data_IF_230509476215
#
_entry.id   IF_230509476215
#
_cell.length_a   1.000
_cell.length_b   1.000
_cell.length_c   1.000
_cell.angle_alpha   90.00
_cell.angle_beta   90.00
_cell.angle_gamma   90.00
#
_symmetry.space_group_name_H-M   'P 1'
#
loop_
_entity.id
_entity.type
_entity.pdbx_description
1 polymer ?
#
# COMPACT_ATOMS: atom_id res chain seq x y z
N UNK A 1 20.44 18.53 28.41
CA UNK A 1 18.93 17.85 28.35
C UNK A 1 18.54 17.06 29.76
N UNK A 2 17.50 17.38 30.53
CA UNK A 2 17.48 16.81 32.06
C UNK A 2 16.29 15.20 31.76
N UNK A 3 16.88 14.83 32.52
CA UNK A 3 16.42 13.44 32.33
C UNK A 3 15.00 13.23 31.93
N UNK A 4 13.92 13.91 32.22
CA UNK A 4 12.49 14.02 31.86
C UNK A 4 12.65 14.52 30.67
N UNK A 5 13.30 15.72 30.12
CA UNK A 5 13.38 15.94 28.76
C UNK A 5 13.57 14.43 27.90
N UNK A 6 14.66 13.31 28.39
CA UNK A 6 14.88 12.40 27.17
C UNK A 6 13.73 11.34 27.36
N UNK A 7 12.95 11.17 28.64
CA UNK A 7 11.64 10.29 28.88
C UNK A 7 10.83 10.91 28.48
N UNK A 8 10.53 12.51 28.25
CA UNK A 8 9.46 12.63 26.98
C UNK A 8 10.02 12.76 25.48
N UNK A 9 11.20 12.49 25.05
CA UNK A 9 11.94 12.50 23.59
C UNK A 9 11.30 11.04 23.05
N UNK A 10 11.82 9.86 24.42
CA UNK A 10 11.48 8.30 24.11
C UNK A 10 9.94 8.13 23.88
N UNK A 11 8.59 9.14 24.85
CA UNK A 11 7.42 8.75 24.49
C UNK A 11 7.18 9.26 23.37
N UNK A 12 7.58 10.57 22.74
CA UNK A 12 6.96 10.94 21.50
C UNK A 12 7.29 9.98 20.26
N UNK A 13 8.83 9.54 20.45
CA UNK A 13 9.60 8.45 19.50
C UNK A 13 8.49 7.34 19.09
N UNK A 14 8.60 6.55 20.57
CA UNK A 14 7.51 5.05 20.79
C UNK A 14 6.02 5.87 20.25
N UNK A 15 5.44 6.93 20.28
CA UNK A 15 4.33 7.14 19.47
C UNK A 15 4.31 7.27 18.12
N UNK A 16 5.17 8.14 17.38
CA UNK A 16 5.55 8.20 15.91
C UNK A 16 5.63 6.75 15.60
N UNK A 17 6.50 6.08 16.14
CA UNK A 17 6.91 4.94 15.71
C UNK A 17 6.13 3.83 15.72
N UNK A 18 4.90 3.82 16.57
CA UNK A 18 3.49 3.11 16.49
C UNK A 18 2.66 3.52 15.63
N UNK A 19 2.51 5.16 15.26
CA UNK A 19 2.01 5.58 14.32
C UNK A 19 2.38 4.76 12.85
N UNK A 20 3.41 5.12 12.45
CA UNK A 20 4.35 4.32 11.22
C UNK A 20 3.76 3.46 11.04
N UNK A 21 4.18 2.40 11.84
CA UNK A 21 4.59 1.20 11.97
C UNK A 21 2.90 0.26 11.48
N UNK A 22 1.33 1.07 12.64
CA UNK A 22 0.29 0.88 12.05
C UNK A 22 -0.27 1.32 10.53
N UNK A 23 0.13 2.31 10.24
CA UNK A 23 0.00 2.27 8.64
C UNK A 23 0.98 1.38 8.07
N UNK A 24 1.57 1.35 7.77
CA UNK A 24 2.35 0.32 7.28
C UNK A 24 2.01 -1.30 7.20
N UNK A 25 1.29 -1.83 8.44
CA UNK A 25 1.05 -2.71 8.61
C UNK A 25 -0.34 -3.11 7.60
N UNK A 26 -1.46 -2.13 7.97
CA UNK A 26 -2.56 -1.71 7.16
C UNK A 26 -2.65 -1.71 5.74
N UNK A 27 -1.71 -1.19 4.86
CA UNK A 27 -1.05 -1.21 3.68
C UNK A 27 -0.89 -2.93 3.39
N UNK A 28 -0.08 -3.55 3.95
CA UNK A 28 0.33 -4.72 3.64
C UNK A 28 -1.43 -5.55 4.03
N UNK A 29 -2.77 -5.51 4.93
CA UNK A 29 -3.15 -6.30 5.37
C UNK A 29 -3.84 -5.90 3.97
N UNK A 30 -3.94 -4.40 3.61
CA UNK A 30 -5.29 -4.56 2.19
C UNK A 30 -4.57 -5.07 0.84
N UNK A 31 -3.49 -5.05 1.01
CA UNK A 31 -2.69 -5.80 -0.29
C UNK A 31 -3.28 -7.62 -0.02
N UNK A 32 -3.67 -7.93 1.09
CA UNK A 32 -3.70 -9.61 1.12
C UNK A 32 -5.36 -9.94 1.17
N UNK A 33 -5.94 -8.83 1.66
CA UNK A 33 -7.83 -8.46 1.53
C UNK A 33 -7.87 -8.37 0.09
N UNK A 34 -7.54 -7.61 -0.54
CA UNK A 34 -7.25 -7.87 -2.18
C UNK A 34 -7.34 -8.98 -3.19
N UNK A 35 -6.10 -9.29 -2.65
CA UNK A 35 -5.82 -10.57 -3.46
C UNK A 35 -6.91 -11.65 -3.13
N UNK A 36 -7.44 -11.68 -2.18
CA UNK A 36 -8.35 -13.03 -1.75
C UNK A 36 -9.59 -12.48 -2.38
N UNK A 37 -9.98 -11.01 -2.13
CA UNK A 37 -11.12 -10.64 -3.06
C UNK A 37 -11.01 -11.27 -4.33
N UNK A 38 -9.73 -10.52 -5.05
CA UNK A 38 -9.71 -11.07 -6.92
C UNK A 38 -10.06 -12.45 -6.95
N UNK A 39 -9.29 -13.48 -6.21
CA UNK A 39 -9.13 -14.83 -6.56
C UNK A 39 -10.47 -15.33 -6.33
N UNK A 40 -11.55 -14.65 -5.52
CA UNK A 40 -13.21 -15.12 -5.13
C UNK A 40 -13.86 -14.60 -6.30
N UNK A 41 -13.92 -13.40 -6.51
CA UNK A 41 -14.10 -12.53 -8.37
C UNK A 41 -13.64 -13.73 -9.44
N UNK A 42 -12.55 -13.92 -9.19
CA UNK A 42 -11.89 -14.39 -10.76
C UNK A 42 -13.31 -15.59 -10.74
N UNK A 43 -12.76 -16.66 -9.68
CA UNK A 43 -13.51 -17.64 -9.75
C UNK A 43 -15.71 -17.60 -9.75
N UNK A 44 -15.94 -16.45 -9.30
CA UNK A 44 -17.26 -16.52 -9.28
C UNK A 44 -17.63 -16.34 -11.15
N UNK A 45 -16.64 -15.42 -11.38
CA UNK A 45 -16.31 -15.15 -13.13
C UNK A 45 -16.18 -16.04 -13.95
N UNK A 46 -15.44 -16.91 -13.74
CA UNK A 46 -14.97 -18.44 -14.29
C UNK A 46 -16.46 -19.05 -14.03
N UNK A 47 -17.15 -19.38 -13.27
CA UNK A 47 -18.26 -20.16 -13.37
C UNK A 47 -19.72 -19.82 -13.54
N UNK A 48 -19.48 -17.86 -13.66
CA UNK A 48 -20.45 -17.04 -14.28
C UNK A 48 -20.88 -17.52 -16.11
N UNK A 49 -19.36 -17.85 -16.68
CA UNK A 49 -19.28 -17.71 -17.60
C UNK A 49 -19.27 -19.01 -17.93
N UNK A 50 -18.90 -19.98 -17.63
CA UNK A 50 -19.72 -21.52 -18.01
C UNK A 50 -20.90 -21.98 -17.59
N UNK A 51 -21.69 -21.18 -16.62
CA UNK A 51 -23.17 -20.87 -16.47
C UNK A 51 -23.74 -19.97 -18.30
N UNK A 52 -22.94 -19.63 -18.84
CA UNK A 52 -23.56 -18.89 -19.50
C UNK A 52 -23.68 -17.42 -19.52
N UNK A 53 -23.89 -17.28 -18.10
CA UNK A 53 -24.46 -15.52 -17.65
C UNK A 53 -23.82 -14.80 -17.37
N UNK A 54 -23.24 -14.12 -19.12
CA UNK A 54 -22.28 -13.12 -19.77
C UNK A 54 -22.30 -11.81 -18.83
N UNK A 55 -23.81 -11.54 -18.93
CA UNK A 55 -23.94 -10.53 -18.13
C UNK A 55 -23.23 -10.53 -16.74
N UNK A 56 -23.88 -11.25 -15.76
CA UNK A 56 -22.85 -11.35 -14.82
C UNK A 56 -21.19 -11.34 -14.62
N UNK A 57 -20.77 -12.47 -15.61
CA UNK A 57 -19.41 -12.27 -15.76
C UNK A 57 -18.89 -10.81 -15.71
N UNK A 58 -19.34 -10.34 -16.82
CA UNK A 58 -18.77 -8.33 -16.92
C UNK A 58 -18.81 -7.82 -15.97
N UNK A 59 -19.81 -7.89 -14.94
CA UNK A 59 -19.86 -6.97 -13.54
C UNK A 59 -19.13 -7.36 -12.97
N UNK A 60 -18.76 -8.84 -12.84
CA UNK A 60 -17.48 -9.06 -12.08
C UNK A 60 -16.22 -8.57 -12.19
N UNK A 61 -15.94 -8.42 -13.52
CA UNK A 61 -14.50 -7.60 -14.25
C UNK A 61 -14.62 -6.35 -13.94
N UNK A 62 -15.63 -5.31 -13.98
CA UNK A 62 -15.95 -4.11 -13.70
C UNK A 62 -15.80 -3.93 -11.84
N UNK A 63 -16.41 -4.44 -10.73
CA UNK A 63 -16.34 -4.92 -9.58
C UNK A 63 -14.80 -5.24 -9.20
N UNK A 64 -13.90 -5.60 -9.73
CA UNK A 64 -12.69 -6.18 -9.95
C UNK A 64 -11.82 -4.85 -9.88
N UNK A 65 -12.06 -4.42 -11.25
CA UNK A 65 -11.24 -2.67 -11.75
C UNK A 65 -11.37 -2.31 -10.14
N UNK A 66 -13.01 -2.13 -9.26
CA UNK A 66 -13.11 -1.03 -9.16
C UNK A 66 -12.70 -1.09 -7.73
N UNK A 67 -12.42 -2.38 -7.34
CA UNK A 67 -11.96 -2.99 -6.20
C UNK A 67 -10.15 -2.92 -5.99
N UNK A 68 -9.84 -2.77 -7.26
CA UNK A 68 -8.03 -2.27 -7.25
C UNK A 68 -7.95 -0.82 -7.32
N UNK A 69 -8.56 -0.25 -7.84
CA UNK A 69 -8.88 1.29 -8.07
C UNK A 69 -9.14 2.03 -6.47
N UNK A 70 -9.74 1.59 -5.75
CA UNK A 70 -10.03 1.77 -4.21
C UNK A 70 -9.18 1.37 -3.73
N UNK A 71 -9.01 0.33 -3.51
CA UNK A 71 -7.17 -0.25 -2.87
C UNK A 71 -5.85 0.76 -3.17
N UNK A 72 -5.98 0.87 -4.68
CA UNK A 72 -4.80 1.49 -4.80
C UNK A 72 -4.51 3.10 -3.79
N UNK A 73 -5.93 4.06 -3.84
CA UNK A 73 -6.27 5.09 -3.76
C UNK A 73 -6.25 5.02 -1.96
N UNK A 74 -6.66 4.04 -1.00
CA UNK A 74 -6.08 4.21 0.40
C UNK A 74 -4.96 3.58 0.51
N UNK A 75 -4.18 2.32 -0.12
CA UNK A 75 -2.59 2.47 0.23
C UNK A 75 -1.64 3.18 -0.04
N UNK A 76 -2.24 4.55 -0.70
CA UNK A 76 -1.18 5.87 -1.09
C UNK A 76 -1.70 7.05 0.07
N UNK A 77 -2.84 6.71 0.74
CA UNK A 77 -3.32 7.64 1.32
C UNK A 77 -2.14 6.84 2.78
N UNK A 78 -2.86 5.87 2.61
CA UNK A 78 -1.58 5.01 4.18
C UNK A 78 -0.21 5.14 4.17
N UNK A 79 0.62 5.40 2.59
CA UNK A 79 2.08 5.55 2.57
C UNK A 79 2.45 7.71 3.08
N UNK A 80 1.44 7.95 2.14
CA UNK A 80 1.22 9.64 2.37
C UNK A 80 1.34 9.63 4.07
N UNK A 81 -0.03 9.18 5.11
CA UNK A 81 0.28 9.06 5.67
C UNK A 81 1.80 8.77 6.78
N UNK A 82 2.19 7.39 6.56
CA UNK A 82 3.10 6.88 6.97
C UNK A 82 4.64 7.61 6.83
N UNK A 83 4.49 8.21 5.38
CA UNK A 83 5.51 9.18 4.95
C UNK A 83 5.83 10.29 6.36
N UNK A 84 4.78 10.93 6.62
CA UNK A 84 4.96 12.08 7.76
C UNK A 84 5.51 11.66 8.96
N UNK A 85 5.08 10.59 9.21
CA UNK A 85 5.05 10.05 10.94
C UNK A 85 6.91 9.08 10.55
N UNK A 86 7.35 9.09 9.36
CA UNK A 86 9.00 8.74 9.13
C UNK A 86 9.77 9.82 9.94
N UNK A 87 9.03 10.82 8.77
CA UNK A 87 10.03 12.03 9.01
C UNK A 87 9.92 12.62 10.31
N UNK A 88 8.59 12.94 11.53
CA UNK A 88 8.75 12.82 12.69
C UNK A 88 9.80 11.85 13.29
N UNK A 89 9.97 10.76 13.02
CA UNK A 89 10.66 9.88 13.65
C UNK A 89 11.78 9.86 13.46
N UNK A 90 12.35 9.93 12.20
CA UNK A 90 14.15 10.66 11.72
C UNK A 90 14.24 12.00 12.45
N UNK A 91 13.62 12.67 12.95
CA UNK A 91 14.05 13.78 13.21
C UNK A 91 13.86 13.76 15.00
N UNK A 92 13.22 12.79 15.41
CA UNK A 92 13.31 12.46 17.03
C UNK A 92 14.41 11.71 17.02
N UNK A 93 14.59 10.56 16.23
CA UNK A 93 15.77 9.40 16.46
C UNK A 93 17.32 10.83 16.08
N UNK A 94 17.13 11.72 15.29
CA UNK A 94 18.43 12.34 15.33
C UNK A 94 18.33 13.13 16.67
N UNK A 95 17.64 13.90 17.34
CA UNK A 95 17.89 14.82 18.88
C UNK A 95 18.37 13.28 19.53
N UNK A 96 17.67 12.13 19.79
CA UNK A 96 17.83 11.16 20.83
C UNK A 96 19.28 10.63 20.45
N UNK A 97 20.14 10.68 19.17
CA UNK A 97 21.18 10.02 18.73
C UNK A 97 22.38 11.33 19.52
N UNK A 98 22.08 12.58 19.18
CA UNK A 98 22.99 13.61 19.66
C UNK A 98 22.88 13.60 21.21
N UNK A 99 21.92 13.40 21.61
CA UNK A 99 21.85 13.70 22.80
C UNK A 99 22.22 12.60 23.81
N UNK A 100 22.53 11.19 22.93
CA UNK A 100 23.14 10.18 24.01
C UNK A 100 24.44 9.56 22.89
N UNK A 101 25.36 10.34 21.96
CA UNK A 101 26.24 10.38 21.23
C UNK A 101 26.40 8.81 20.88
N UNK A 102 24.66 8.01 20.36
CA UNK A 102 24.73 6.87 19.68
C UNK A 102 24.42 6.62 18.28
N UNK A 103 25.15 6.71 17.67
CA UNK A 103 24.94 7.02 15.90
C UNK A 103 24.51 5.85 15.25
N UNK A 104 23.98 4.80 16.13
CA UNK A 104 23.20 3.72 15.79
C UNK A 104 21.52 3.65 16.22
N UNK A 105 21.01 5.01 16.99
CA UNK A 105 19.57 4.90 16.51
C UNK A 105 18.98 5.78 15.43
N UNK A 106 19.89 6.00 14.63
CA UNK A 106 19.61 6.81 13.15
C UNK A 106 19.11 5.29 12.59
N UNK A 107 18.73 4.69 12.46
CA UNK A 107 18.17 3.19 11.82
C UNK A 107 17.11 3.85 10.76
N UNK A 108 16.28 4.76 10.70
CA UNK A 108 15.90 5.10 9.48
C UNK A 108 16.24 5.95 8.53
N UNK A 109 17.59 6.85 9.00
CA UNK A 109 18.11 7.10 8.44
C UNK A 109 18.91 6.24 7.14
N UNK A 110 19.66 4.82 8.15
CA UNK A 110 20.19 4.15 7.30
C UNK A 110 19.52 3.57 6.62
N UNK A 111 18.36 2.96 6.80
CA UNK A 111 17.15 2.66 6.02
C UNK A 111 17.08 3.04 4.90
N UNK A 112 16.91 4.51 4.67
CA UNK A 112 16.62 5.05 4.15
C UNK A 112 17.75 5.35 2.63
N UNK A 113 19.43 5.30 3.34
CA UNK A 113 19.93 5.52 2.48
C UNK A 113 20.30 4.09 1.80
N UNK A 114 20.14 2.75 2.42
CA UNK A 114 20.26 1.54 1.89
C UNK A 114 19.15 1.55 0.69
N UNK A 115 18.28 2.16 0.80
CA UNK A 115 16.97 1.62 -0.08
C UNK A 115 17.31 1.58 -1.80
N UNK A 116 17.12 1.17 -2.28
CA UNK A 116 17.49 1.15 -3.98
C UNK A 116 15.99 1.51 -4.45
N UNK A 117 16.54 2.85 -5.42
CA UNK A 117 15.42 3.59 -5.67
C UNK A 117 14.68 2.42 -7.10
N UNK A 118 13.32 2.66 -6.35
CA UNK A 118 12.21 1.60 -6.99
C UNK A 118 12.35 2.27 -8.51
N UNK A 119 12.56 1.50 -9.07
CA UNK A 119 12.25 1.05 -10.60
C UNK A 119 10.72 2.30 -11.35
N UNK A 120 10.91 3.48 -11.70
CA UNK A 120 10.02 3.84 -12.35
C UNK A 120 9.65 3.19 -13.69
N UNK A 121 8.11 2.87 -13.96
CA UNK A 121 8.20 2.58 -15.52
C UNK A 121 7.11 3.41 -15.98
N UNK A 122 6.97 4.15 -17.04
CA UNK A 122 6.37 5.69 -17.29
C UNK A 122 5.94 6.44 -16.57
N UNK A 123 6.83 6.99 -15.79
CA UNK A 123 6.62 7.63 -14.47
C UNK A 123 5.90 7.06 -13.42
N UNK A 124 5.62 5.81 -13.81
CA UNK A 124 4.80 5.26 -12.38
C UNK A 124 5.83 4.51 -11.48
N UNK A 125 5.44 4.66 -10.50
CA UNK A 125 6.34 3.22 -9.43
C UNK A 125 5.65 2.21 -9.56
N UNK A 126 6.17 1.19 -9.64
CA UNK A 126 5.56 -0.18 -9.98
C UNK A 126 3.97 -0.92 -9.18
N UNK A 127 3.85 0.02 -8.27
CA UNK A 127 2.75 -0.74 -7.65
C UNK A 127 1.43 0.12 -8.37
N UNK A 128 1.76 1.56 -8.90
CA UNK A 128 0.53 2.12 -9.39
C UNK A 128 0.14 1.51 -11.19
N UNK A 129 1.82 1.27 -11.57
CA UNK A 129 1.96 0.05 -12.61
C UNK A 129 0.72 -1.15 -13.27
N UNK A 130 1.61 -2.10 -11.25
CA UNK A 130 0.52 -2.93 -11.73
C UNK A 130 -1.01 -2.75 -11.29
N UNK A 131 -1.39 -1.90 -10.49
CA UNK A 131 -2.78 -1.66 -10.40
C UNK A 131 -3.16 -0.90 -11.69
N UNK A 132 -2.86 -0.31 -12.67
CA UNK A 132 -3.35 0.54 -13.86
C UNK A 132 -3.16 -1.19 -14.82
N UNK A 133 -2.51 -1.86 -14.57
CA UNK A 133 -2.65 -3.16 -15.68
C UNK A 133 -3.75 -3.80 -15.36
N UNK A 134 -3.84 -4.13 -13.74
CA UNK A 134 -5.09 -4.77 -13.64
C UNK A 134 -6.35 -4.39 -13.59
N UNK A 135 -6.03 -2.72 -13.89
CA UNK A 135 -7.62 -2.84 -13.85
C UNK A 135 -8.08 -2.44 -15.27
N UNK A 136 -7.10 -2.17 -15.70
CA UNK A 136 -7.13 -2.12 -17.79
C UNK A 136 -7.79 -4.00 -18.14
N UNK A 137 -6.54 -4.98 -17.60
CA UNK A 137 -6.93 -6.47 -17.93
C UNK A 137 -8.52 -6.46 -17.64
N UNK A 138 -9.03 -6.11 -16.47
CA UNK A 138 -10.67 -6.01 -15.40
C UNK A 138 -11.48 -6.23 -16.43
N UNK A 139 -11.70 -4.60 -16.93
CA UNK A 139 -11.98 -3.85 -17.90
C UNK A 139 -12.22 -4.50 -19.28
N UNK A 140 -11.17 -4.95 -20.02
CA UNK A 140 -11.04 -5.40 -21.19
C UNK A 140 -11.66 -6.52 -20.96
N UNK A 141 -11.66 -7.45 -20.20
CA UNK A 141 -12.47 -8.70 -19.75
C UNK A 141 -13.75 -8.93 -19.74
N UNK A 142 -13.98 -7.65 -19.16
CA UNK A 142 -15.46 -7.17 -18.91
C UNK A 142 -16.18 -7.01 -20.41
N UNK A 143 -15.64 -6.18 -20.98
CA UNK A 143 -15.74 -5.63 -22.35
C UNK A 143 -16.17 -6.80 -23.19
N UNK A 144 -15.19 -7.48 -23.19
CA UNK A 144 -14.86 -9.27 -24.44
C UNK A 144 -16.38 -9.92 -23.59
N UNK A 145 -16.30 -10.12 -22.26
CA UNK A 145 -17.92 -10.66 -22.26
C UNK A 145 -18.86 -9.91 -22.68
N UNK A 146 -18.80 -8.71 -22.52
CA UNK A 146 -20.65 -8.92 -22.95
C UNK A 146 -20.72 -8.29 -24.34
N UNK A 147 -19.48 -8.03 -25.56
CA UNK A 147 -19.36 -7.71 -26.45
C UNK A 147 -18.83 -8.93 -27.48
N UNK A 148 -18.58 -9.71 -26.85
CA UNK A 148 -18.16 -10.88 -27.50
C UNK A 148 -18.48 -12.39 -27.37
N UNK A 149 -19.21 -12.62 -26.16
CA UNK A 149 -19.90 -13.56 -26.01
C UNK A 149 -21.52 -13.46 -26.04
N UNK A 150 -22.20 -14.07 -26.36
CA UNK A 150 -23.55 -14.08 -27.37
C UNK A 150 -24.85 -14.07 -25.79
#
# INVERSE_FOLDING_TARGET
MSEGERETLAVALDHAWRWYENRRGRAVLFLQVLVLWLAILGTAYGVAVQAEQYALAGSMGVIAAVSVAVTDLETSRLRASAQLAAEAVTELQGRLADALSLEAMRLNQREQAGRPPTPTLLGLDSGRWVAFVSIAVALAGALYTWLALP
#
